data_IF_266771462420
#
_entry.id   IF_266771462420
#
_cell.length_a   1.000
_cell.length_b   1.000
_cell.length_c   1.000
_cell.angle_alpha   90.00
_cell.angle_beta   90.00
_cell.angle_gamma   90.00
#
_symmetry.space_group_name_H-M   'P 1'
#
loop_
_entity.id
_entity.type
_entity.pdbx_description
1 polymer ?
#
# COMPACT_ATOMS: atom_id res chain seq x y z
N UNK A 1 -4.29 16.55 7.06
CA UNK A 1 -4.50 15.22 7.21
C UNK A 1 -6.17 14.53 6.34
N UNK A 2 -6.85 15.09 7.19
CA UNK A 2 -8.35 14.32 7.29
C UNK A 2 -8.78 14.87 5.95
N UNK A 3 -8.69 15.80 5.84
CA UNK A 3 -9.46 16.37 4.70
C UNK A 3 -9.11 15.77 3.43
N UNK A 4 -7.68 15.16 3.41
CA UNK A 4 -7.35 14.96 2.07
C UNK A 4 -7.67 13.04 1.68
N UNK A 5 -7.09 12.37 3.20
CA UNK A 5 -7.78 11.45 3.22
C UNK A 5 -9.51 11.05 2.77
N UNK A 6 -10.20 11.82 3.51
CA UNK A 6 -11.36 11.80 3.51
C UNK A 6 -12.72 12.19 1.91
N UNK A 7 -11.71 13.84 1.99
CA UNK A 7 -13.09 13.93 0.40
C UNK A 7 -11.96 13.71 -0.98
N UNK A 8 -10.22 13.34 -0.62
CA UNK A 8 -9.92 12.80 -2.05
C UNK A 8 -9.30 11.29 -1.93
N UNK A 9 -8.81 11.22 -1.27
CA UNK A 9 -8.36 9.70 -1.28
C UNK A 9 -9.50 8.58 -1.24
N UNK A 10 -10.77 8.40 -0.25
CA UNK A 10 -11.37 7.86 0.20
C UNK A 10 -11.89 7.32 -0.91
N UNK A 11 -13.01 8.34 -2.14
CA UNK A 11 -13.00 8.12 -2.59
C UNK A 11 -12.73 7.47 -4.05
N UNK A 12 -11.30 7.56 -4.17
CA UNK A 12 -10.91 6.38 -5.08
C UNK A 12 -10.52 5.61 -4.71
N UNK A 13 -10.27 4.90 -3.70
CA UNK A 13 -10.02 3.89 -3.17
C UNK A 13 -11.51 2.86 -2.97
N UNK A 14 -12.40 3.29 -2.24
CA UNK A 14 -13.25 2.77 -1.61
C UNK A 14 -14.52 2.80 -3.17
N UNK A 15 -14.39 3.44 -3.80
CA UNK A 15 -15.76 3.88 -5.12
C UNK A 15 -16.84 4.09 -4.35
N UNK A 16 -17.69 3.77 -5.23
CA UNK A 16 -18.99 4.94 -4.72
C UNK A 16 -19.87 3.92 -3.77
N UNK A 17 -19.33 2.59 -4.24
CA UNK A 17 -20.49 1.66 -3.47
C UNK A 17 -19.75 1.97 -1.65
N UNK A 18 -18.65 1.98 -1.28
CA UNK A 18 -18.10 2.02 0.10
C UNK A 18 -18.20 3.02 0.40
N UNK A 19 -17.85 4.50 -0.55
CA UNK A 19 -18.69 5.91 -0.06
C UNK A 19 -19.98 5.86 0.33
N UNK A 20 -21.07 5.45 0.01
CA UNK A 20 -22.10 5.46 0.39
C UNK A 20 -22.21 4.49 1.56
N UNK A 21 -21.78 3.54 1.69
CA UNK A 21 -21.66 2.50 3.29
C UNK A 21 -20.93 3.28 4.58
N UNK A 22 -19.91 4.45 4.19
CA UNK A 22 -19.26 5.30 5.03
C UNK A 22 -20.60 6.35 5.05
N UNK A 23 -21.12 7.03 4.34
CA UNK A 23 -21.94 7.90 4.48
C UNK A 23 -21.25 9.50 4.88
N UNK A 24 -22.23 10.75 5.11
CA UNK A 24 -21.76 11.85 5.49
C UNK A 24 -21.86 11.89 7.22
N UNK A 25 -20.58 12.63 7.06
CA UNK A 25 -20.33 12.85 8.06
C UNK A 25 -21.66 13.75 9.37
N UNK A 26 -22.40 13.16 10.24
CA UNK A 26 -23.18 13.86 10.77
C UNK A 26 -23.24 14.61 11.91
N UNK A 27 -22.42 14.24 13.21
CA UNK A 27 -22.16 14.62 14.33
C UNK A 27 -21.05 13.76 14.83
N UNK A 28 -19.99 14.30 15.98
CA UNK A 28 -19.64 13.15 16.93
C UNK A 28 -20.25 12.64 17.72
N UNK A 29 -20.01 11.30 17.93
CA UNK A 29 -20.42 10.46 18.63
C UNK A 29 -19.12 9.55 20.10
N UNK A 30 -19.29 10.26 21.04
CA UNK A 30 -18.15 9.58 21.99
C UNK A 30 -18.77 8.41 22.43
N UNK A 31 -19.69 7.26 21.71
CA UNK A 31 -19.93 6.11 22.13
C UNK A 31 -19.39 5.44 21.05
N UNK A 32 -18.73 6.06 19.69
CA UNK A 32 -18.44 5.07 18.56
C UNK A 32 -16.94 4.78 19.13
N UNK A 33 -16.66 3.50 19.24
CA UNK A 33 -15.06 2.62 19.47
C UNK A 33 -14.40 3.32 18.09
N UNK A 34 -13.24 4.12 18.28
CA UNK A 34 -12.59 4.56 17.66
C UNK A 34 -11.23 3.87 17.07
N UNK A 35 -11.05 2.89 17.99
CA UNK A 35 -9.97 1.36 18.04
C UNK A 35 -10.07 0.94 16.36
N UNK A 36 -8.57 1.15 16.37
CA UNK A 36 -8.32 0.29 14.97
C UNK A 36 -8.45 -1.33 15.19
N UNK A 37 -9.43 -1.45 14.36
CA UNK A 37 -9.67 -2.98 14.16
C UNK A 37 -8.15 -4.25 13.96
N UNK A 38 -7.84 -4.80 14.45
CA UNK A 38 -6.47 -5.76 14.21
C UNK A 38 -6.30 -6.14 12.78
N UNK A 39 -7.79 -6.68 12.26
CA UNK A 39 -7.60 -6.67 10.94
C UNK A 39 -7.40 -5.59 9.52
N UNK A 40 -7.85 -4.56 10.35
CA UNK A 40 -7.71 -3.39 9.49
C UNK A 40 -5.86 -3.11 9.79
N UNK A 41 -5.47 -3.16 10.68
CA UNK A 41 -3.80 -2.71 10.37
C UNK A 41 -3.30 -4.19 9.78
N UNK A 42 -3.64 -5.43 10.12
CA UNK A 42 -2.28 -6.18 10.07
C UNK A 42 -2.92 -6.95 8.45
N UNK A 43 -3.97 -6.69 8.15
CA UNK A 43 -4.22 -7.62 6.38
C UNK A 43 -5.12 -5.96 5.55
N UNK A 44 -6.47 -5.98 6.31
CA UNK A 44 -6.80 -5.13 4.98
C UNK A 44 -6.26 -3.92 4.36
N UNK A 45 -5.25 -2.89 5.17
CA UNK A 45 -4.87 -1.95 4.78
C UNK A 45 -3.66 -2.30 4.35
N UNK A 46 -2.68 -2.96 4.42
CA UNK A 46 -1.87 -3.48 3.34
C UNK A 46 -2.31 -4.04 2.22
N UNK A 47 -3.50 -3.95 1.12
CA UNK A 47 -3.45 -3.85 0.07
C UNK A 47 -2.76 -2.69 -0.85
N UNK A 48 -2.25 -1.77 -0.11
CA UNK A 48 -1.25 -0.73 -0.85
C UNK A 48 0.22 -1.21 -1.32
N UNK A 49 0.35 -2.51 -0.49
CA UNK A 49 1.15 -3.40 -1.07
C UNK A 49 1.55 -3.92 -2.29
N UNK A 50 0.45 -3.60 -3.36
CA UNK A 50 -0.16 -4.08 -4.50
C UNK A 50 -0.18 -3.08 -5.29
N UNK A 51 0.60 -1.72 -5.16
CA UNK A 51 0.36 -0.61 -5.91
C UNK A 51 1.86 0.29 -5.35
N UNK A 52 2.68 -0.84 -5.15
CA UNK A 52 4.18 -0.35 -4.94
C UNK A 52 4.85 -0.75 -6.57
N UNK A 53 4.98 0.84 -7.26
CA UNK A 53 6.12 0.67 -8.46
C UNK A 53 7.68 0.22 -8.08
N UNK A 54 8.15 -0.87 -8.60
CA UNK A 54 9.29 -1.74 -8.62
C UNK A 54 10.90 -0.16 -8.55
N UNK A 55 10.39 0.92 -8.89
CA UNK A 55 11.89 2.05 -9.73
C UNK A 55 10.41 3.37 -8.42
N UNK A 56 11.27 3.85 -7.99
CA UNK A 56 11.42 5.69 -7.50
C UNK A 56 12.02 6.29 -8.48
N UNK A 57 10.77 7.25 -9.11
CA UNK A 57 11.11 7.95 -10.54
C UNK A 57 11.52 9.26 -9.78
N UNK A 58 12.77 10.21 -10.56
CA UNK A 58 13.20 11.24 -10.24
C UNK A 58 13.41 12.24 -11.46
N UNK A 59 12.81 13.11 -11.04
CA UNK A 59 12.71 13.87 -12.40
C UNK A 59 12.87 15.40 -11.92
N UNK A 60 13.28 16.10 -13.14
CA UNK A 60 13.78 17.90 -13.29
C UNK A 60 12.76 18.32 -13.18
N UNK A 61 12.80 20.05 -13.04
CA UNK A 61 11.67 21.44 -13.21
C UNK A 61 10.82 20.80 -14.43
N UNK A 62 11.59 20.30 -16.01
CA UNK A 62 11.20 19.59 -17.07
C UNK A 62 10.30 18.59 -17.03
N UNK A 63 10.09 17.99 -15.84
CA UNK A 63 9.33 16.15 -15.42
C UNK A 63 10.27 15.19 -16.99
N UNK A 64 11.90 15.87 -16.42
CA UNK A 64 12.98 14.70 -17.53
C UNK A 64 13.69 13.61 -16.55
N UNK A 65 14.03 12.66 -16.87
CA UNK A 65 14.93 12.03 -15.39
C UNK A 65 16.51 12.92 -15.03
N UNK A 66 16.50 13.05 -13.92
CA UNK A 66 17.54 14.02 -13.56
C UNK A 66 18.87 12.68 -13.72
N UNK A 67 20.07 13.61 -13.61
CA UNK A 67 21.30 12.46 -13.88
C UNK A 67 21.89 11.76 -13.02
N UNK A 68 21.30 11.79 -12.19
CA UNK A 68 21.45 10.15 -11.07
C UNK A 68 20.90 9.75 -11.62
N UNK A 69 20.01 9.36 -12.65
CA UNK A 69 18.88 8.52 -12.98
C UNK A 69 17.55 8.02 -12.19
N UNK A 70 16.63 6.90 -11.87
CA UNK A 70 16.03 6.42 -11.12
C UNK A 70 16.66 5.45 -9.97
N UNK A 71 15.76 5.06 -9.33
CA UNK A 71 15.95 4.14 -7.86
C UNK A 71 15.26 3.31 -7.70
N UNK A 72 15.82 2.12 -7.97
CA UNK A 72 15.48 0.63 -7.74
C UNK A 72 14.77 0.79 -6.14
N UNK A 73 13.74 -0.03 -5.68
CA UNK A 73 13.11 0.23 -4.66
C UNK A 73 13.99 -0.53 -3.86
N UNK A 74 14.59 -1.51 -4.08
CA UNK A 74 15.53 -2.26 -3.11
C UNK A 74 16.50 -1.28 -2.21
N UNK A 75 16.78 -0.52 -3.10
CA UNK A 75 18.06 0.45 -2.83
C UNK A 75 17.32 1.88 -2.24
N UNK A 76 16.21 1.76 -2.23
CA UNK A 76 16.07 3.28 -1.61
C UNK A 76 15.63 2.75 -0.19
N UNK A 77 15.29 1.47 0.42
CA UNK A 77 15.05 1.23 1.85
C UNK A 77 15.98 1.58 2.61
N UNK A 78 15.92 2.29 3.67
CA UNK A 78 16.94 3.37 4.59
C UNK A 78 18.38 3.52 4.23
N UNK A 79 17.78 4.58 3.07
CA UNK A 79 18.67 5.32 2.15
C UNK A 79 18.65 7.20 2.06
N UNK A 80 19.00 7.45 3.23
CA UNK A 80 18.55 8.80 3.66
C UNK A 80 19.40 9.48 2.88
N UNK A 81 20.57 9.57 2.34
CA UNK A 81 21.80 10.32 1.89
C UNK A 81 21.06 10.37 0.53
N UNK A 82 20.85 9.51 -0.31
CA UNK A 82 20.24 10.27 -1.39
C UNK A 82 19.31 11.52 -0.72
N UNK A 83 18.46 11.53 -0.47
CA UNK A 83 18.01 13.22 -0.10
C UNK A 83 18.84 14.14 -0.15
N UNK A 84 20.05 13.85 0.87
CA UNK A 84 20.87 14.89 0.72
C UNK A 84 22.36 15.14 0.06
N UNK A 85 22.79 14.00 -1.08
CA UNK A 85 23.32 13.63 -1.89
C UNK A 85 23.13 13.98 -3.33
N UNK A 86 21.96 13.56 -3.62
CA UNK A 86 21.21 12.96 -4.97
C UNK A 86 20.47 14.13 -5.53
N UNK A 87 19.94 15.26 -5.12
CA UNK A 87 18.99 16.05 -5.62
C UNK A 87 17.68 16.53 -4.88
N UNK A 88 17.38 16.36 -3.35
CA UNK A 88 16.94 16.37 -1.89
C UNK A 88 15.56 15.91 -2.55
N UNK A 89 14.32 16.47 -1.97
CA UNK A 89 12.97 15.57 -2.25
C UNK A 89 12.49 16.16 -3.56
N UNK A 90 12.56 17.32 -4.15
CA UNK A 90 12.31 17.94 -5.41
C UNK A 90 11.82 16.73 -6.50
N UNK A 91 12.52 15.98 -6.69
CA UNK A 91 13.46 15.16 -7.81
C UNK A 91 11.97 14.26 -7.50
N UNK A 92 11.79 13.41 -6.52
CA UNK A 92 11.01 12.45 -5.97
C UNK A 92 9.36 12.67 -5.56
N UNK A 93 8.79 14.22 -5.59
CA UNK A 93 7.99 14.78 -5.15
C UNK A 93 7.54 15.09 -7.19
N UNK A 94 7.89 15.36 -7.89
CA UNK A 94 7.91 15.70 -9.06
C UNK A 94 7.38 13.89 -10.07
N UNK A 95 8.36 12.88 -9.46
CA UNK A 95 8.22 11.31 -9.74
C UNK A 95 6.70 11.16 -9.41
N UNK A 96 6.60 11.50 -7.85
CA UNK A 96 5.23 10.75 -7.20
C UNK A 96 4.12 11.31 -7.77
N UNK A 97 4.07 12.79 -8.68
CA UNK A 97 3.23 13.52 -9.23
C UNK A 97 3.09 13.18 -10.99
N UNK A 98 4.34 12.64 -11.72
CA UNK A 98 4.65 12.66 -12.98
C UNK A 98 4.26 11.47 -13.36
N UNK A 99 4.25 10.09 -12.59
CA UNK A 99 4.11 8.75 -12.91
C UNK A 99 3.50 7.56 -12.35
N UNK A 100 2.33 7.07 -13.19
CA UNK A 100 1.22 6.37 -12.84
C UNK A 100 2.36 5.66 -11.84
N UNK A 101 0.73 5.19 -10.40
CA UNK A 101 1.28 4.11 -9.72
C UNK A 101 1.10 2.65 -10.44
N UNK A 102 1.39 1.83 -9.86
CA UNK A 102 1.50 -0.02 -10.25
C UNK A 102 -0.45 -0.01 -10.39
N UNK A 103 -0.35 -0.37 -11.01
CA UNK A 103 -2.15 -1.23 -11.11
C UNK A 103 -2.17 -2.97 -10.13
N UNK A 104 -3.11 -2.57 -9.65
CA UNK A 104 -3.02 -4.31 -9.40
C UNK A 104 -3.55 -5.11 -10.46
N UNK A 105 -3.02 -6.13 -10.37
CA UNK A 105 -3.63 -6.82 -11.18
C UNK A 105 -3.39 -8.27 -10.79
N UNK A 106 -4.16 -9.57 -11.36
CA UNK A 106 -4.12 -10.99 -10.17
C UNK A 106 -2.93 -11.94 -10.83
N UNK A 107 -2.11 -11.66 -11.98
CA UNK A 107 -1.56 -11.88 -12.33
C UNK A 107 0.05 -11.51 -11.60
N UNK A 108 0.45 -10.54 -11.38
CA UNK A 108 1.20 -9.88 -10.62
C UNK A 108 0.76 -8.94 -9.89
N UNK A 109 0.46 -9.36 -8.12
CA UNK A 109 -0.14 -8.60 -7.17
C UNK A 109 1.32 -7.87 -6.27
N UNK A 110 2.30 -8.24 -6.18
CA UNK A 110 3.50 -7.83 -5.77
C UNK A 110 4.14 -8.04 -6.73
N UNK A 111 5.51 -6.75 -6.62
CA UNK A 111 6.88 -6.95 -7.44
C UNK A 111 7.71 -7.32 -6.91
N UNK A 112 8.67 -7.77 -7.67
CA UNK A 112 9.93 -8.63 -7.34
C UNK A 112 10.80 -7.91 -6.15
N UNK A 113 10.94 -6.19 -6.50
CA UNK A 113 11.51 -5.63 -5.16
C UNK A 113 10.66 -5.82 -4.15
N UNK A 114 10.03 -6.51 -3.97
CA UNK A 114 9.04 -6.51 -2.17
C UNK A 114 9.21 -7.70 -1.86
N UNK A 115 8.98 -8.77 -3.25
CA UNK A 115 9.49 -10.59 -2.49
C UNK A 115 10.63 -10.96 -2.63
N UNK A 116 11.70 -10.43 -3.51
CA UNK A 116 12.52 -11.24 -3.15
C UNK A 116 13.80 -9.75 -2.62
N UNK A 117 13.49 -8.89 -2.77
CA UNK A 117 15.02 -8.33 -2.31
C UNK A 117 14.04 -6.96 -0.97
N UNK A 118 12.96 -7.37 -0.49
CA UNK A 118 12.97 -6.43 0.59
C UNK A 118 14.07 -6.32 1.38
N UNK A 119 14.21 -5.05 1.91
CA UNK A 119 15.41 -4.76 2.81
C UNK A 119 16.95 -4.88 2.48
N UNK A 120 17.15 -5.91 1.28
CA UNK A 120 18.26 -6.53 0.95
C UNK A 120 19.14 -5.66 1.38
N UNK A 121 19.75 -4.12 1.45
CA UNK A 121 20.43 -2.92 1.46
C UNK A 121 20.71 -3.10 3.39
N UNK A 122 19.64 -3.85 4.39
CA UNK A 122 20.04 -3.72 5.71
C UNK A 122 19.54 -4.82 6.32
N UNK A 123 19.62 -6.02 5.29
CA UNK A 123 19.65 -7.24 5.84
C UNK A 123 20.15 -8.34 5.31
N UNK A 124 20.80 -9.31 6.34
CA UNK A 124 21.90 -10.08 5.90
C UNK A 124 21.13 -11.18 4.26
N UNK A 125 19.92 -11.34 4.88
CA UNK A 125 18.67 -11.92 3.71
C UNK A 125 18.09 -11.45 3.54
N UNK A 126 18.10 -11.51 1.81
CA UNK A 126 16.58 -10.15 1.79
C UNK A 126 15.41 -10.74 2.20
N UNK A 127 14.22 -9.80 2.43
CA UNK A 127 12.82 -10.38 3.03
C UNK A 127 12.42 -10.62 1.84
N UNK A 128 10.70 -11.53 2.33
CA UNK A 128 9.62 -11.15 1.33
C UNK A 128 8.46 -10.94 1.77
N UNK A 129 8.09 -9.66 1.24
CA UNK A 129 6.66 -8.71 1.79
C UNK A 129 5.56 -9.66 2.04
N UNK A 130 5.31 -10.78 0.90
CA UNK A 130 3.99 -11.31 1.02
C UNK A 130 3.86 -12.39 1.99
N UNK A 131 5.29 -12.96 1.88
CA UNK A 131 5.32 -14.23 3.01
C UNK A 131 4.79 -13.72 4.51
N UNK A 132 5.92 -12.49 4.97
CA UNK A 132 5.93 -11.76 5.98
C UNK A 132 4.13 -10.99 6.27
N UNK A 133 3.39 -10.70 5.23
CA UNK A 133 2.06 -10.31 5.56
C UNK A 133 1.70 -11.78 5.81
N UNK A 134 0.87 -12.35 5.22
CA UNK A 134 0.89 -14.07 5.44
C UNK A 134 1.23 -14.82 6.91
N UNK A 135 2.53 -14.22 7.29
CA UNK A 135 2.90 -14.97 8.67
C UNK A 135 2.48 -14.13 9.51
N UNK A 136 2.36 -12.92 9.79
CA UNK A 136 1.72 -11.94 10.74
C UNK A 136 0.34 -11.93 10.74
N UNK A 137 -0.53 -12.57 9.53
CA UNK A 137 -2.03 -12.63 10.03
C UNK A 137 -2.09 -13.97 10.58
N UNK A 138 -1.19 -14.50 10.79
CA UNK A 138 -1.13 -16.16 11.79
C UNK A 138 -0.88 -15.64 12.47
N UNK A 139 -0.04 -15.09 13.22
CA UNK A 139 0.90 -14.51 14.30
C UNK A 139 -0.46 -13.71 15.29
N UNK A 140 -1.36 -12.39 14.43
CA UNK A 140 -2.09 -12.30 15.16
C UNK A 140 -3.38 -13.26 15.07
N UNK A 141 -3.59 -14.13 14.63
CA UNK A 141 -5.00 -14.66 14.77
C UNK A 141 -6.04 -14.41 13.87
N UNK A 142 -5.53 -13.54 12.77
CA UNK A 142 -6.70 -13.15 11.93
C UNK A 142 -7.43 -14.27 11.00
N UNK A 143 -9.08 -14.16 11.31
CA UNK A 143 -9.74 -15.51 10.29
C UNK A 143 -9.19 -15.53 8.81
N UNK A 144 -9.67 -16.52 8.78
CA UNK A 144 -9.78 -17.29 7.69
C UNK A 144 -10.69 -16.79 6.47
N UNK A 145 -10.63 -16.32 5.42
CA UNK A 145 -11.10 -15.61 3.94
C UNK A 145 -12.79 -15.38 4.12
N UNK A 146 -13.56 -16.99 4.39
CA UNK A 146 -14.57 -17.05 4.61
C UNK A 146 -15.69 -16.29 5.72
N UNK A 147 -14.40 -16.44 6.89
CA UNK A 147 -15.21 -15.90 8.24
C UNK A 147 -15.36 -14.21 7.59
N UNK A 148 -14.55 -13.67 7.09
CA UNK A 148 -14.64 -12.23 6.43
C UNK A 148 -15.68 -11.84 5.63
N UNK A 149 -16.17 -12.67 4.71
CA UNK A 149 -17.08 -12.95 4.00
C UNK A 149 -18.00 -12.99 4.39
N UNK A 150 -18.49 -13.96 5.08
CA UNK A 150 -19.81 -13.66 6.10
C UNK A 150 -19.87 -12.93 6.68
N UNK A 151 -19.49 -12.17 8.07
CA UNK A 151 -18.96 -11.32 8.16
C UNK A 151 -19.80 -9.53 7.30
N UNK A 152 -19.06 -9.48 6.26
CA UNK A 152 -18.99 -8.66 5.55
C UNK A 152 -20.35 -9.16 4.45
N UNK A 153 -21.53 -9.85 4.54
CA UNK A 153 -22.82 -10.36 4.32
C UNK A 153 -22.40 -10.50 2.48
N UNK A 154 -20.97 -11.71 2.13
CA UNK A 154 -21.06 -12.04 1.58
C UNK A 154 -21.33 -13.57 1.31
N UNK A 155 -21.50 -14.17 -0.03
CA UNK A 155 -21.57 -16.00 0.15
C UNK A 155 -20.03 -16.88 0.29
N UNK A 156 -20.38 -17.64 1.23
CA UNK A 156 -19.09 -18.47 1.33
C UNK A 156 -18.34 -18.71 0.29
N UNK A 157 -17.60 -19.35 0.02
CA UNK A 157 -16.75 -19.71 -1.29
C UNK A 157 -16.41 -21.52 -0.84
N UNK A 158 -17.27 -22.37 -1.33
CA UNK A 158 -16.66 -24.02 -0.81
C UNK A 158 -15.91 -24.53 -1.70
N UNK A 159 -16.37 -24.15 -2.75
CA UNK A 159 -15.51 -25.24 -4.41
C UNK A 159 -14.98 -24.21 -5.01
N UNK A 160 -14.07 -25.07 -5.55
CA UNK A 160 -13.35 -24.17 -6.94
C UNK A 160 -14.29 -24.69 -8.05
N UNK A 161 -14.61 -23.04 -8.57
CA UNK A 161 -15.63 -23.57 -10.28
C UNK A 161 -14.59 -23.62 -11.03
N UNK A 162 -14.46 -24.10 -11.87
CA UNK A 162 -13.55 -24.18 -13.22
C UNK A 162 -14.17 -24.12 -13.78
#
# INVERSE_FOLDING_TARGET
MQHITYSHWLPKILGDVGMKMVGPYKSYDPNVNAGIFNAFATAAFRFGHTLINPVLYRLNEHFQPIPQGHISLHKAFFSPFRIVNEGGIDPLLRGLFGIPGKMRVSTQLLNTELTERLFSMAHAVALDLAAMNVQRGRDHGIPPYNDYRTFCNLSSAQTLRI
#
